data_IF_129145165163
#
_entry.id   IF_129145165163
#
_cell.length_a   1.000
_cell.length_b   1.000
_cell.length_c   1.000
_cell.angle_alpha   90.00
_cell.angle_beta   90.00
_cell.angle_gamma   90.00
#
_symmetry.space_group_name_H-M   'P 1'
#
loop_
_entity.id
_entity.type
_entity.pdbx_description
1 polymer ?
#
# COMPACT_ATOMS: atom_id res chain seq x y z
N UNK A 1 20.64 -0.19 -11.45
CA UNK A 1 19.64 0.35 -10.11
C UNK A 1 19.35 -0.94 -9.09
N UNK A 2 20.37 -1.25 -8.42
CA UNK A 2 19.89 -2.53 -7.49
C UNK A 2 18.45 -2.65 -6.86
N UNK A 3 17.90 -3.67 -6.55
CA UNK A 3 16.00 -3.63 -6.10
C UNK A 3 16.69 -5.20 -5.16
N UNK A 4 16.62 -4.41 -3.54
CA UNK A 4 16.25 -5.12 -2.92
C UNK A 4 14.42 -6.01 -2.33
N UNK A 5 14.45 -6.55 -2.04
CA UNK A 5 12.56 -7.02 -1.64
C UNK A 5 12.87 -8.02 -0.53
N UNK A 6 11.87 -7.40 0.49
CA UNK A 6 11.49 -8.69 2.04
C UNK A 6 10.09 -8.37 1.83
N UNK A 7 9.51 -9.80 2.08
CA UNK A 7 8.19 -10.00 2.11
C UNK A 7 8.08 -9.53 3.79
N UNK A 8 7.67 -8.36 3.93
CA UNK A 8 7.20 -8.32 5.50
C UNK A 8 5.44 -8.99 6.26
N UNK A 9 4.59 -8.98 5.29
CA UNK A 9 3.59 -8.70 5.31
C UNK A 9 2.76 -8.14 6.65
N UNK A 10 3.11 -6.58 7.06
CA UNK A 10 2.96 -5.64 7.85
C UNK A 10 1.60 -5.75 8.17
N UNK A 11 0.88 -5.61 7.15
CA UNK A 11 -0.68 -5.95 7.17
C UNK A 11 -1.62 -7.05 8.35
N UNK A 12 -0.32 -8.36 7.96
CA UNK A 12 -0.97 -9.67 8.44
C UNK A 12 -1.08 -9.61 9.77
N UNK A 13 -2.56 -10.34 10.31
CA UNK A 13 -3.34 -10.07 11.79
C UNK A 13 -3.10 -8.79 12.42
N UNK A 14 -3.37 -7.65 11.69
CA UNK A 14 -4.10 -6.63 11.66
C UNK A 14 -5.25 -6.44 12.25
N UNK A 15 -6.08 -5.85 13.00
CA UNK A 15 -7.10 -5.70 13.83
C UNK A 15 -7.75 -3.90 14.23
N UNK A 16 -8.67 -4.29 14.79
CA UNK A 16 -8.77 -2.64 14.96
C UNK A 16 -7.79 -2.17 16.33
N UNK A 17 -6.91 -2.44 16.57
CA UNK A 17 -6.46 -2.08 17.60
C UNK A 17 -4.78 -1.14 16.46
N UNK A 18 -4.78 -1.84 15.43
CA UNK A 18 -3.90 -1.49 14.40
C UNK A 18 -2.65 -2.58 13.63
N UNK A 19 -1.43 -2.76 13.98
CA UNK A 19 -0.46 -3.78 13.14
C UNK A 19 -0.60 -4.61 14.81
N UNK A 20 -0.01 -5.43 14.72
CA UNK A 20 -0.10 -6.73 15.66
C UNK A 20 2.26 -6.55 15.95
N UNK A 21 2.14 -6.97 17.45
CA UNK A 21 3.63 -6.92 17.69
C UNK A 21 4.43 -7.82 16.83
N UNK A 22 3.85 -8.74 16.52
CA UNK A 22 4.95 -9.84 15.62
C UNK A 22 5.26 -9.20 14.15
N UNK A 23 4.34 -8.09 13.69
CA UNK A 23 4.11 -8.00 12.16
C UNK A 23 5.42 -6.14 12.04
N UNK A 24 4.70 -6.04 13.13
CA UNK A 24 5.91 -4.39 13.74
C UNK A 24 7.73 -4.88 13.75
N UNK A 25 7.37 -6.00 14.54
CA UNK A 25 9.10 -6.73 14.83
C UNK A 25 9.48 -7.02 13.56
N UNK A 26 8.73 -7.37 12.92
CA UNK A 26 9.41 -7.90 11.54
C UNK A 26 9.60 -6.44 10.56
N UNK A 27 8.99 -5.29 10.85
CA UNK A 27 9.16 -4.38 9.79
C UNK A 27 10.19 -3.37 10.28
N UNK A 28 10.18 -3.66 11.42
CA UNK A 28 11.85 -2.95 12.37
C UNK A 28 12.83 -3.78 11.86
N UNK A 29 13.10 -4.91 11.50
CA UNK A 29 14.31 -5.81 11.53
C UNK A 29 14.48 -5.81 9.83
N UNK A 30 13.32 -5.52 9.14
CA UNK A 30 13.37 -5.30 7.90
C UNK A 30 14.37 -3.55 7.65
N UNK A 31 13.63 -2.86 8.35
CA UNK A 31 14.01 -0.89 7.92
C UNK A 31 15.59 -1.06 8.49
N UNK A 32 15.98 -1.96 9.80
CA UNK A 32 17.24 -1.96 9.94
C UNK A 32 18.46 -2.68 9.17
N UNK A 33 17.93 -3.59 8.73
CA UNK A 33 18.75 -4.44 7.03
C UNK A 33 19.21 -3.49 6.29
N UNK A 34 17.76 -2.45 6.00
CA UNK A 34 17.80 -1.68 4.65
C UNK A 34 18.49 -0.57 4.99
N UNK A 35 18.48 0.62 5.93
CA UNK A 35 19.09 1.65 7.06
C UNK A 35 20.69 0.76 7.23
N UNK A 36 20.75 -0.46 6.81
CA UNK A 36 22.54 -0.84 6.82
C UNK A 36 23.08 -1.20 5.68
N UNK A 37 22.39 -1.34 4.71
CA UNK A 37 22.70 -1.58 3.56
C UNK A 37 22.69 0.06 2.79
N UNK A 38 21.81 1.28 3.20
CA UNK A 38 22.30 2.32 2.84
C UNK A 38 23.27 2.65 3.32
N UNK A 39 23.74 2.46 4.60
CA UNK A 39 24.50 3.27 5.58
C UNK A 39 25.80 2.16 4.45
N UNK A 40 26.39 1.24 4.41
CA UNK A 40 27.39 0.37 3.79
C UNK A 40 27.78 0.77 2.51
N UNK A 41 26.57 1.08 1.70
CA UNK A 41 27.20 1.53 0.21
C UNK A 41 26.89 3.05 -0.31
N UNK A 42 26.99 3.87 0.83
CA UNK A 42 27.26 5.32 0.84
C UNK A 42 25.90 5.92 -0.28
N UNK A 43 24.91 5.56 0.56
CA UNK A 43 23.75 6.18 -0.04
C UNK A 43 23.60 7.81 0.33
N UNK A 44 23.68 8.79 -0.19
CA UNK A 44 23.50 10.22 0.36
C UNK A 44 22.34 10.91 0.49
N UNK A 45 21.19 9.88 -0.02
CA UNK A 45 19.83 10.41 0.90
C UNK A 45 19.03 9.14 0.42
N UNK A 46 17.92 8.98 1.48
CA UNK A 46 17.02 7.77 2.25
C UNK A 46 15.80 8.47 2.02
N UNK A 47 14.34 8.03 1.45
CA UNK A 47 13.61 8.86 0.94
C UNK A 47 12.29 7.54 1.46
N UNK A 48 12.11 7.30 2.75
CA UNK A 48 11.26 6.01 3.60
C UNK A 48 9.74 6.56 3.27
N UNK A 49 9.27 6.12 2.40
CA UNK A 49 7.69 5.82 2.49
C UNK A 49 7.11 4.53 3.05
N UNK A 50 6.03 5.00 3.51
CA UNK A 50 4.80 3.86 3.92
C UNK A 50 3.75 4.26 3.39
N UNK A 51 2.91 3.08 3.40
CA UNK A 51 1.66 3.54 2.51
C UNK A 51 0.29 2.61 3.47
N UNK A 52 -0.63 2.15 3.04
CA UNK A 52 -2.04 1.39 3.39
C UNK A 52 -1.09 0.71 5.25
N UNK A 53 -1.14 -0.64 5.27
CA UNK A 53 -0.91 -0.26 6.10
C UNK A 53 -0.47 -0.17 7.38
N UNK A 54 0.63 1.38 7.01
CA UNK A 54 1.16 2.13 8.47
C UNK A 54 -0.37 3.40 8.26
N UNK A 55 -0.81 3.55 7.47
CA UNK A 55 -1.86 4.52 7.32
C UNK A 55 -2.96 3.98 7.86
N UNK A 56 -3.62 2.91 7.68
CA UNK A 56 -5.22 2.51 8.15
C UNK A 56 -4.75 1.87 9.74
N UNK A 57 -3.45 1.56 10.26
CA UNK A 57 -3.14 0.96 11.61
C UNK A 57 -4.02 2.02 12.60
N UNK A 58 -4.71 1.80 13.88
CA UNK A 58 -4.27 2.75 14.57
C UNK A 58 -3.73 3.01 15.50
N UNK A 59 -2.75 2.36 15.44
CA UNK A 59 -0.98 2.15 16.26
C UNK A 59 -0.10 2.87 14.98
N UNK A 60 0.06 3.52 13.39
CA UNK A 60 0.24 3.54 12.91
C UNK A 60 1.45 4.42 13.45
N UNK A 61 1.07 5.74 14.05
CA UNK A 61 1.54 6.48 14.49
C UNK A 61 2.83 6.33 15.26
N UNK A 62 2.55 5.39 16.03
CA UNK A 62 3.12 4.54 17.15
C UNK A 62 4.87 3.99 16.48
N UNK A 63 3.92 2.94 15.57
CA UNK A 63 5.43 2.61 14.75
C UNK A 63 6.06 3.64 13.81
N UNK A 64 5.48 4.35 13.25
CA UNK A 64 6.38 5.54 12.75
C UNK A 64 7.34 6.50 13.50
N UNK A 65 6.98 6.42 14.92
CA UNK A 65 7.52 7.43 15.92
C UNK A 65 9.05 6.76 16.62
N UNK A 66 8.50 5.18 16.64
CA UNK A 66 9.30 4.06 16.81
C UNK A 66 10.70 3.92 15.86
N UNK A 67 9.62 4.00 15.10
CA UNK A 67 11.47 3.57 13.58
C UNK A 67 12.45 4.94 13.57
N UNK A 68 11.69 6.41 14.00
CA UNK A 68 12.45 7.37 14.01
C UNK A 68 13.36 6.97 15.59
N UNK A 69 13.11 6.88 16.29
CA UNK A 69 13.95 6.77 17.49
C UNK A 69 14.63 5.54 17.42
N UNK A 70 14.40 4.67 17.29
CA UNK A 70 14.92 3.03 17.59
C UNK A 70 16.20 2.88 15.86
N UNK A 71 15.74 3.60 14.70
CA UNK A 71 16.24 3.37 13.78
C UNK A 71 16.81 4.35 12.85
N UNK A 72 16.53 5.86 13.48
CA UNK A 72 16.89 6.80 12.75
C UNK A 72 16.43 7.23 11.33
N UNK A 73 15.17 6.29 10.76
CA UNK A 73 14.62 6.54 9.93
C UNK A 73 13.38 7.39 9.85
N UNK A 74 12.75 8.85 9.33
CA UNK A 74 12.28 9.55 9.03
C UNK A 74 10.81 8.86 8.01
N UNK A 75 10.14 7.93 8.43
CA UNK A 75 9.00 7.30 7.56
C UNK A 75 7.92 8.52 7.25
N UNK A 76 7.88 9.05 5.88
CA UNK A 76 6.47 9.68 5.00
C UNK A 76 5.58 8.55 4.95
N UNK A 77 4.43 8.67 5.61
CA UNK A 77 3.04 8.28 5.33
C UNK A 77 2.25 8.56 4.26
N UNK A 78 2.14 8.19 3.25
CA UNK A 78 1.59 8.57 2.17
C UNK A 78 -0.26 8.06 2.01
N UNK A 79 -0.57 9.90 1.78
CA UNK A 79 -2.22 9.32 1.55
C UNK A 79 -2.60 8.40 0.33
N UNK A 80 -3.81 7.89 0.46
CA UNK A 80 -4.23 7.67 -0.69
C UNK A 80 -3.80 8.08 -2.27
N UNK A 81 -4.49 9.16 -2.26
CA UNK A 81 -4.16 10.51 -3.47
C UNK A 81 -2.86 10.05 -4.41
N UNK A 82 -2.16 10.21 -3.52
CA UNK A 82 -0.73 10.91 -3.35
C UNK A 82 0.15 9.75 -3.73
N UNK A 83 -0.56 8.28 -3.43
CA UNK A 83 -0.03 7.01 -3.23
C UNK A 83 -0.53 6.87 -4.55
N UNK A 84 -1.74 6.90 -5.28
CA UNK A 84 -2.05 6.73 -6.36
C UNK A 84 -1.63 7.86 -7.62
N UNK A 85 -1.25 9.09 -7.49
CA UNK A 85 -0.25 10.12 -8.20
C UNK A 85 1.34 9.50 -8.02
N UNK A 86 1.86 8.49 -7.48
CA UNK A 86 3.18 8.18 -7.88
C UNK A 86 3.07 7.22 -8.36
N UNK A 87 2.15 6.04 -8.24
CA UNK A 87 2.42 4.97 -9.12
C UNK A 87 1.29 5.53 -10.89
N UNK A 88 1.16 6.20 -11.01
CA UNK A 88 0.05 6.94 -11.99
C UNK A 88 1.80 7.50 -12.73
N UNK A 89 2.72 8.26 -12.12
CA UNK A 89 3.91 8.50 -12.75
C UNK A 89 5.18 8.03 -12.91
N UNK A 90 4.95 6.32 -12.37
CA UNK A 90 5.49 5.30 -12.47
C UNK A 90 4.89 4.70 -13.50
N UNK A 91 3.65 4.50 -13.96
CA UNK A 91 3.52 3.98 -15.31
C UNK A 91 3.87 5.06 -16.39
N UNK A 92 3.26 5.80 -16.34
CA UNK A 92 3.75 7.12 -17.17
C UNK A 92 4.98 7.28 -17.80
N UNK A 93 5.93 6.86 -17.18
CA UNK A 93 7.12 6.54 -17.58
C UNK A 93 7.93 5.37 -18.21
N UNK A 94 6.96 4.22 -18.17
CA UNK A 94 6.88 3.15 -18.89
C UNK A 94 6.26 2.76 -19.79
N UNK A 95 4.89 3.51 -19.74
CA UNK A 95 3.76 3.53 -20.90
C UNK A 95 3.41 4.32 -21.26
N UNK A 96 2.98 4.21 -23.05
CA UNK A 96 2.99 5.77 -23.48
C UNK A 96 1.53 5.81 -23.30
N UNK A 97 0.75 5.81 -22.48
CA UNK A 97 -0.68 5.84 -21.98
C UNK A 97 -1.23 7.72 -22.10
N UNK A 98 -1.93 8.25 -23.23
CA UNK A 98 -2.41 9.34 -23.18
C UNK A 98 -3.20 9.57 -22.46
N UNK A 99 -4.46 8.63 -22.73
CA UNK A 99 -5.98 8.56 -21.64
C UNK A 99 -6.10 7.30 -21.32
N UNK A 100 -7.06 6.84 -20.35
CA UNK A 100 -7.61 5.93 -19.60
C UNK A 100 -7.27 6.02 -18.17
N UNK A 101 -7.32 4.76 -17.44
CA UNK A 101 -6.95 4.46 -16.48
C UNK A 101 -5.45 3.59 -15.90
N UNK A 102 -4.73 4.22 -14.58
CA UNK A 102 -4.03 3.30 -14.04
C UNK A 102 -4.41 2.26 -12.78
N UNK A 103 -4.48 1.55 -12.57
CA UNK A 103 -4.93 0.54 -11.50
C UNK A 103 -3.44 -0.35 -11.13
N UNK A 104 -3.12 -0.30 -9.79
CA UNK A 104 -2.14 -0.82 -9.02
C UNK A 104 -2.84 -1.89 -8.03
N UNK A 105 -2.67 -3.06 -8.12
CA UNK A 105 -2.98 -3.99 -7.11
C UNK A 105 -2.14 -4.35 -5.85
N UNK A 106 -1.77 -3.78 -4.86
CA UNK A 106 -1.51 -4.00 -3.96
C UNK A 106 -1.80 -5.23 -2.71
N UNK A 107 -0.85 -5.69 -1.89
CA UNK A 107 -1.56 -6.41 -0.73
C UNK A 107 -2.81 -5.72 0.11
N UNK A 108 -2.63 -4.67 0.50
CA UNK A 108 -3.60 -4.20 1.75
C UNK A 108 -4.44 -2.66 0.91
N UNK A 109 -4.01 -2.57 -0.52
CA UNK A 109 -4.76 -1.39 -1.24
C UNK A 109 -4.74 -1.56 -2.75
N UNK A 110 -5.74 -0.87 -3.06
CA UNK A 110 -6.17 -0.81 -4.96
C UNK A 110 -5.81 0.82 -5.42
N UNK A 111 -4.79 0.83 -6.42
CA UNK A 111 -5.44 2.66 -6.25
C UNK A 111 -5.27 2.54 -7.87
N UNK A 112 -6.46 3.53 -8.02
CA UNK A 112 -7.25 3.87 -9.05
C UNK A 112 -6.72 5.65 -9.60
N UNK A 113 -6.34 5.59 -11.10
CA UNK A 113 -6.36 6.81 -11.34
C UNK A 113 -7.04 6.85 -12.56
N UNK A 114 -7.49 7.78 -12.82
CA UNK A 114 -7.76 8.90 -14.00
C UNK A 114 -6.70 9.89 -14.60
N UNK A 115 -5.97 9.22 -15.71
CA UNK A 115 -5.03 10.16 -17.33
C UNK A 115 -5.86 10.70 -17.86
N UNK A 116 -5.16 11.98 -18.50
CA UNK A 116 -5.88 12.30 -19.85
C UNK A 116 -4.37 13.38 -20.04
N UNK A 117 -4.56 13.70 -21.24
CA UNK A 117 -3.07 13.97 -21.89
C UNK A 117 -1.97 13.84 -20.74
N UNK A 118 -1.70 12.48 -21.00
CA UNK A 118 -0.42 11.81 -20.07
C UNK A 118 -0.23 12.47 -19.02
N UNK A 119 -1.45 12.65 -18.41
CA UNK A 119 -1.20 13.53 -16.99
C UNK A 119 -2.26 12.68 -15.96
N UNK A 120 -2.12 12.99 -14.68
CA UNK A 120 -2.44 12.45 -13.70
C UNK A 120 -3.90 13.69 -13.72
N UNK A 121 -5.09 13.08 -13.27
CA UNK A 121 -6.16 14.04 -13.00
C UNK A 121 -6.70 13.59 -12.16
N UNK A 122 -7.02 12.69 -11.70
CA UNK A 122 -7.90 12.40 -9.89
C UNK A 122 -7.12 10.92 -9.82
N UNK A 123 -7.16 10.36 -8.63
CA UNK A 123 -7.12 9.08 -8.02
C UNK A 123 -7.77 8.56 -6.50
N UNK A 124 -7.83 7.65 -6.70
CA UNK A 124 -8.36 6.66 -5.47
C UNK A 124 -7.48 5.81 -4.48
N UNK A 125 -7.89 5.55 -3.67
CA UNK A 125 -7.32 4.44 -2.79
C UNK A 125 -8.11 3.88 -2.39
N UNK A 126 -8.43 2.19 -2.23
CA UNK A 126 -9.54 1.57 -1.77
C UNK A 126 -8.84 0.43 -1.04
N UNK A 127 -9.75 0.14 0.22
CA UNK A 127 -9.27 -1.07 1.02
C UNK A 127 -9.51 -2.19 0.38
N UNK A 128 -9.14 -2.72 -1.19
CA UNK A 128 -9.26 -3.83 -1.67
C UNK A 128 -8.17 -4.39 -2.65
N UNK A 129 -7.06 -4.16 -1.45
CA UNK A 129 -5.88 -5.09 -1.97
C UNK A 129 -5.69 -6.68 -1.63
N UNK A 130 -5.31 -7.23 -2.13
CA UNK A 130 -5.39 -8.80 -2.45
C UNK A 130 -5.51 -9.57 -0.92
N UNK A 131 -4.31 -8.92 -0.18
CA UNK A 131 -4.17 -9.85 1.29
C UNK A 131 -5.28 -9.19 2.54
N UNK A 132 -5.92 -7.77 1.93
CA UNK A 132 -6.67 -7.15 3.23
C UNK A 132 -8.58 -8.16 2.63
N UNK A 133 -8.49 -8.04 1.60
CA UNK A 133 -9.29 -9.21 1.39
C UNK A 133 -9.92 -10.35 1.14
N UNK A 134 -8.85 -11.24 1.35
CA UNK A 134 -8.50 -12.56 1.96
C UNK A 134 -8.39 -12.54 3.35
N UNK A 135 -7.82 -11.77 4.22
CA UNK A 135 -8.11 -11.77 5.63
C UNK A 135 -9.35 -11.50 5.88
N UNK A 136 -9.44 -10.76 5.66
CA UNK A 136 -11.30 -10.31 5.64
C UNK A 136 -12.31 -11.26 5.67
N UNK A 137 -12.47 -11.50 4.39
CA UNK A 137 -14.04 -12.48 3.45
C UNK A 137 -13.64 -13.65 3.52
N UNK A 138 -12.03 -14.35 3.59
CA UNK A 138 -11.92 -15.70 3.01
C UNK A 138 -11.18 -16.58 3.88
N UNK A 139 -12.25 -17.67 4.41
CA UNK A 139 -11.88 -18.80 5.67
C UNK A 139 -11.48 -20.01 4.85
N UNK A 140 -11.54 -19.74 4.12
CA UNK A 140 -11.73 -21.07 3.26
C UNK A 140 -10.63 -21.40 1.95
N UNK A 141 -10.53 -22.76 1.56
CA UNK A 141 -8.97 -22.83 0.47
C UNK A 141 -9.78 -23.97 0.29
N UNK A 142 -10.08 -24.00 -0.88
CA UNK A 142 -10.82 -22.81 -1.86
C UNK A 142 -11.76 -22.47 -1.43
N UNK A 143 -11.80 -21.12 -1.57
CA UNK A 143 -12.75 -20.05 -1.03
C UNK A 143 -14.21 -20.77 -1.53
N UNK A 144 -15.36 -20.55 -0.49
CA UNK A 144 -16.64 -20.92 -0.86
C UNK A 144 -17.40 -19.43 -1.83
N UNK A 145 -18.54 -19.98 -2.80
CA UNK A 145 -19.34 -19.00 -3.73
C UNK A 145 -19.53 -17.84 -2.56
N UNK A 146 -20.27 -18.39 -1.53
CA UNK A 146 -20.89 -17.17 -0.33
C UNK A 146 -19.20 -16.14 -0.16
N UNK A 147 -18.47 -16.69 0.22
CA UNK A 147 -17.40 -16.17 0.28
C UNK A 147 -16.90 -14.97 -0.59
N UNK A 148 -16.98 -15.68 -2.23
CA UNK A 148 -16.51 -14.97 -3.41
C UNK A 148 -17.43 -13.71 -3.26
N UNK A 149 -18.56 -13.71 -3.58
CA UNK A 149 -19.83 -12.78 -3.51
C UNK A 149 -19.82 -11.98 -2.62
N UNK A 150 -19.16 -11.94 -1.15
CA UNK A 150 -19.06 -10.93 -0.05
C UNK A 150 -17.96 -10.06 -0.64
N UNK A 151 -16.29 -10.81 -1.26
CA UNK A 151 -15.67 -10.11 -2.02
C UNK A 151 -16.21 -8.74 -2.78
N UNK A 152 -17.07 -9.75 -3.96
CA UNK A 152 -17.06 -8.88 -5.26
C UNK A 152 -18.73 -7.53 -4.73
N UNK A 153 -19.47 -8.13 -3.73
CA UNK A 153 -20.16 -6.83 -3.30
C UNK A 153 -19.33 -5.52 -2.50
N UNK A 154 -18.41 -5.85 -1.93
CA UNK A 154 -17.28 -4.88 -1.13
C UNK A 154 -16.58 -4.68 -2.27
N UNK A 155 -15.80 -4.96 -3.30
CA UNK A 155 -15.19 -4.68 -4.55
C UNK A 155 -16.72 -3.47 -5.07
N UNK A 156 -17.66 -4.03 -5.68
CA UNK A 156 -18.80 -2.99 -6.04
C UNK A 156 -19.03 -1.62 -5.48
N UNK A 157 -19.22 -1.90 -3.72
CA UNK A 157 -19.29 -0.68 -2.77
C UNK A 157 -18.64 0.02 -3.07
N UNK A 158 -17.17 -0.21 -2.97
CA UNK A 158 -16.09 1.09 -2.60
C UNK A 158 -15.79 1.40 -4.42
N UNK A 159 -16.27 0.83 -5.23
CA UNK A 159 -16.11 1.51 -6.04
C UNK A 159 -17.11 2.32 -7.01
N UNK A 160 -17.92 1.95 -6.35
CA UNK A 160 -19.28 2.64 -6.75
C UNK A 160 -19.38 4.47 -5.45
N UNK A 161 -18.53 4.46 -4.85
CA UNK A 161 -18.04 5.57 -4.13
C UNK A 161 -16.98 6.56 -4.67
N UNK A 162 -16.44 6.31 -6.01
CA UNK A 162 -15.81 6.79 -7.13
C UNK A 162 -16.46 7.84 -7.62
N UNK A 163 -16.53 9.25 -7.51
CA UNK A 163 -17.60 9.75 -8.88
C UNK A 163 -17.73 10.27 -9.95
N UNK A 164 -15.67 10.06 -9.86
CA UNK A 164 -15.43 10.33 -11.69
C UNK A 164 -14.80 8.84 -12.10
N UNK A 165 -15.49 7.66 -11.23
CA UNK A 165 -15.11 6.31 -12.05
C UNK A 165 -16.67 6.23 -13.36
N UNK A 166 -16.41 6.19 -14.88
CA UNK A 166 -17.69 6.13 -15.49
C UNK A 166 -18.39 4.76 -14.93
N UNK A 167 -19.81 5.12 -15.33
CA UNK A 167 -20.55 3.69 -15.29
C UNK A 167 -20.19 2.33 -15.99
#
# INVERSE_FOLDING_TARGET
>A
VDQVREVVRLRKGMTDEGLSESAMARGFSTLRLFKRFCDSTGVDVILPIATSAVREAANGPLFVDRVAREIGISLRVLGGEREAYYDTVGALNEVPLVEGSVVDIGGGSVQISDVRDRSFRAGASLTLGALALTEEFVEHDPATEDEINQVEEEIARQLDAIAWLPE
#
